data_IF_088939670948
#
_entry.id   IF_088939670948
#
_cell.length_a   1.000
_cell.length_b   1.000
_cell.length_c   1.000
_cell.angle_alpha   90.00
_cell.angle_beta   90.00
_cell.angle_gamma   90.00
#
_symmetry.space_group_name_H-M   'P 1'
#
loop_
_entity.id
_entity.type
_entity.pdbx_description
1 polymer ?
#
# COMPACT_ATOMS: atom_id res chain seq x y z
N UNK A 1 49.02 -18.43 63.94
CA UNK A 1 47.52 -17.75 63.24
C UNK A 1 48.20 -17.08 61.87
N UNK A 2 48.00 -17.38 61.34
CA UNK A 2 48.54 -17.03 59.74
C UNK A 2 47.47 -17.34 58.51
N UNK A 3 46.62 -16.31 58.07
CA UNK A 3 45.61 -16.24 57.42
C UNK A 3 45.81 -16.60 55.75
N UNK A 4 44.61 -17.43 55.44
CA UNK A 4 45.17 -17.77 54.42
C UNK A 4 44.18 -16.64 53.32
N UNK A 5 44.58 -15.89 52.54
CA UNK A 5 43.84 -14.64 51.59
C UNK A 5 42.80 -15.46 50.02
N UNK A 6 41.92 -16.07 50.52
CA UNK A 6 41.02 -16.04 49.15
C UNK A 6 40.74 -15.06 48.29
N UNK A 7 41.44 -15.58 47.09
CA UNK A 7 41.02 -14.70 45.64
C UNK A 7 40.32 -14.82 45.21
N UNK A 8 38.55 -14.14 45.43
CA UNK A 8 37.80 -13.95 44.52
C UNK A 8 37.87 -13.84 43.15
N UNK A 9 37.63 -14.73 42.41
CA UNK A 9 37.67 -14.16 41.04
C UNK A 9 35.98 -13.86 40.42
N UNK A 10 35.33 -12.68 40.48
CA UNK A 10 34.96 -11.60 39.68
C UNK A 10 34.49 -11.98 38.43
N UNK A 11 33.59 -13.29 38.05
CA UNK A 11 33.23 -13.03 36.85
C UNK A 11 32.29 -11.91 36.15
N UNK A 12 32.50 -10.58 35.00
CA UNK A 12 31.67 -9.31 35.08
C UNK A 12 31.09 -10.23 33.74
N UNK A 13 30.13 -10.66 33.67
CA UNK A 13 29.21 -11.00 32.48
C UNK A 13 28.95 -9.95 31.66
N UNK A 14 29.59 -9.69 30.63
CA UNK A 14 29.36 -8.71 29.43
C UNK A 14 27.92 -8.80 28.69
N UNK A 15 27.04 -7.80 29.36
CA UNK A 15 25.80 -7.67 28.12
C UNK A 15 26.07 -6.92 26.89
N UNK A 16 26.01 -7.69 26.12
CA UNK A 16 26.12 -6.51 25.00
C UNK A 16 24.47 -6.45 24.42
N UNK A 17 24.71 -5.19 24.56
CA UNK A 17 23.34 -4.09 24.13
C UNK A 17 23.24 -4.31 22.73
N UNK A 18 22.60 -5.07 22.53
CA UNK A 18 21.79 -5.47 20.79
C UNK A 18 21.21 -4.28 20.66
N UNK A 19 22.04 -3.14 19.77
CA UNK A 19 21.46 -2.04 19.12
C UNK A 19 20.43 -2.24 17.92
N UNK A 20 18.96 -2.82 17.92
CA UNK A 20 18.53 -2.87 17.07
C UNK A 20 17.89 -1.05 16.63
N UNK A 21 18.93 -1.79 15.35
CA UNK A 21 18.82 -0.31 14.42
C UNK A 21 17.49 -0.65 13.74
N UNK A 22 16.39 0.71 13.84
CA UNK A 22 15.38 0.85 13.35
C UNK A 22 15.78 0.73 12.24
N UNK A 23 15.08 0.21 10.99
CA UNK A 23 15.17 0.50 9.36
C UNK A 23 14.11 1.17 9.29
N UNK A 24 13.98 2.42 8.57
CA UNK A 24 13.21 3.28 7.69
C UNK A 24 12.37 2.58 6.54
N UNK A 25 11.65 2.74 6.39
CA UNK A 25 10.92 1.77 5.39
C UNK A 25 11.23 2.47 3.74
N UNK A 26 11.62 1.64 2.88
CA UNK A 26 12.11 2.06 1.65
C UNK A 26 10.72 2.62 0.98
N UNK A 27 10.72 3.23 -0.16
CA UNK A 27 9.88 3.58 -1.16
C UNK A 27 9.31 2.16 -1.62
N UNK A 28 8.39 2.00 -2.20
CA UNK A 28 7.74 0.87 -2.78
C UNK A 28 7.66 1.32 -4.14
N UNK A 29 8.20 0.25 -5.39
CA UNK A 29 8.57 0.76 -6.73
C UNK A 29 7.86 -0.58 -7.32
N UNK A 30 7.89 -0.21 -8.64
CA UNK A 30 7.06 -1.67 -9.90
C UNK A 30 5.92 -2.57 -8.98
N UNK A 31 5.40 -1.93 -8.71
CA UNK A 31 3.82 -1.98 -8.16
C UNK A 31 3.34 -2.51 -9.46
N UNK A 32 2.76 -3.54 -9.93
CA UNK A 32 1.58 -4.45 -11.24
C UNK A 32 0.73 -3.15 -11.48
N UNK A 33 1.29 -2.71 -12.81
CA UNK A 33 -0.03 -1.59 -13.09
C UNK A 33 -1.50 -2.22 -13.29
N UNK A 34 -2.31 -1.57 -12.56
CA UNK A 34 -4.01 -2.14 -12.32
C UNK A 34 -4.04 -2.99 -11.48
N UNK A 35 -3.03 -3.22 -10.56
CA UNK A 35 -3.42 -3.65 -9.22
C UNK A 35 -4.20 -3.52 -8.80
N UNK A 36 -5.63 -3.84 -7.83
CA UNK A 36 -6.19 -3.15 -7.18
C UNK A 36 -7.45 -4.37 -6.07
N UNK A 37 -7.44 -3.52 -4.99
CA UNK A 37 -8.20 -4.69 -3.88
C UNK A 37 -8.91 -3.76 -2.93
N UNK A 38 -9.95 -4.60 -2.61
CA UNK A 38 -10.95 -3.63 -1.61
C UNK A 38 -11.16 -4.28 -0.28
N UNK A 39 -11.19 -3.93 0.95
CA UNK A 39 -11.50 -4.32 1.76
C UNK A 39 -12.96 -3.60 2.50
N UNK A 40 -14.03 -4.19 2.47
CA UNK A 40 -15.59 -3.74 2.82
C UNK A 40 -15.66 -4.27 4.21
N UNK A 41 -16.22 -3.13 4.98
CA UNK A 41 -16.53 -3.25 6.44
C UNK A 41 -18.14 -3.87 6.48
N UNK A 42 -18.02 -5.30 7.01
CA UNK A 42 -19.21 -5.74 7.26
C UNK A 42 -20.47 -5.23 8.21
N UNK A 43 -21.34 -5.46 8.00
CA UNK A 43 -22.42 -4.56 8.83
C UNK A 43 -21.99 -5.12 10.84
N UNK A 44 -21.81 -4.69 11.29
CA UNK A 44 -21.34 -5.17 13.06
C UNK A 44 -22.55 -4.54 13.99
N UNK A 45 -22.58 -5.32 15.26
CA UNK A 45 -23.49 -5.45 16.20
C UNK A 45 -23.05 -4.29 16.92
N UNK A 46 -22.44 -3.94 17.07
CA UNK A 46 -21.38 -2.61 18.05
C UNK A 46 -20.92 -1.77 17.84
N UNK A 47 -20.89 -1.53 16.22
CA UNK A 47 -20.74 -0.11 16.02
C UNK A 47 -21.25 -0.27 14.97
N UNK A 48 -22.13 1.07 14.31
CA UNK A 48 -22.35 0.77 13.04
C UNK A 48 -21.23 1.27 11.61
N UNK A 49 -20.20 1.34 11.74
CA UNK A 49 -19.29 1.56 11.14
C UNK A 49 -19.53 0.55 9.95
N UNK A 50 -19.83 1.42 8.92
CA UNK A 50 -19.67 0.78 7.39
C UNK A 50 -19.03 1.84 6.13
N UNK A 51 -18.39 1.37 5.13
CA UNK A 51 -17.95 1.75 4.03
C UNK A 51 -16.39 0.83 3.11
N UNK A 52 -15.70 1.36 3.42
CA UNK A 52 -14.37 0.60 2.22
C UNK A 52 -12.86 1.31 2.44
N UNK A 53 -12.63 0.44 2.23
CA UNK A 53 -10.75 1.12 1.72
C UNK A 53 -10.52 0.50 0.73
N UNK A 54 -10.32 0.96 -0.70
CA UNK A 54 -9.71 0.47 -1.81
C UNK A 54 -7.93 0.83 -1.70
N UNK A 55 -7.54 0.17 -2.34
CA UNK A 55 -6.31 0.12 -2.75
C UNK A 55 -5.44 -0.28 -3.64
N UNK A 56 -5.14 0.96 -4.50
CA UNK A 56 -5.04 0.37 -6.02
C UNK A 56 -3.37 0.77 -6.49
N UNK A 57 -2.12 0.25 -7.38
CA UNK A 57 -1.58 0.97 -7.45
C UNK A 57 -1.24 1.41 -8.03
N UNK A 58 -0.44 2.77 -8.04
CA UNK A 58 -0.15 4.03 -8.35
C UNK A 58 0.31 4.16 -10.14
N UNK A 59 -0.65 5.11 -10.76
CA UNK A 59 0.15 4.77 -11.80
C UNK A 59 1.41 4.88 -12.52
N UNK A 60 2.35 5.08 -11.77
CA UNK A 60 3.71 5.31 -11.98
C UNK A 60 4.50 4.11 -11.35
N UNK A 61 3.62 3.56 -10.93
CA UNK A 61 4.00 1.81 -9.78
C UNK A 61 4.67 2.30 -8.95
N UNK A 62 5.01 3.41 -8.16
CA UNK A 62 5.17 4.06 -6.97
C UNK A 62 4.14 3.83 -5.62
N UNK A 63 3.64 2.86 -4.98
CA UNK A 63 3.58 2.64 -3.86
C UNK A 63 1.66 2.28 -4.25
N UNK A 64 0.50 2.84 -3.35
CA UNK A 64 -0.99 2.60 -3.39
C UNK A 64 -1.70 3.67 -3.14
N UNK A 65 -2.28 3.82 -4.05
CA UNK A 65 -3.67 5.37 -4.15
C UNK A 65 -4.20 4.43 -2.64
N UNK A 66 -4.59 4.92 -1.89
CA UNK A 66 -5.84 4.94 -0.92
C UNK A 66 -6.85 4.94 -0.98
N UNK A 67 -8.13 4.83 -1.75
CA UNK A 67 -9.51 6.01 -1.23
C UNK A 67 -10.22 5.08 -0.48
N UNK A 68 -10.90 5.82 0.56
CA UNK A 68 -11.15 5.42 1.73
C UNK A 68 -12.71 6.21 2.19
N UNK A 69 -13.91 5.50 1.92
CA UNK A 69 -14.90 6.11 2.39
C UNK A 69 -15.87 5.36 3.53
N UNK A 70 -15.95 6.25 4.78
CA UNK A 70 -16.53 5.58 5.76
C UNK A 70 -17.73 6.25 6.32
N UNK A 71 -18.85 5.39 7.46
CA UNK A 71 -20.12 6.34 7.74
C UNK A 71 -20.49 5.76 8.69
N UNK A 72 -20.86 6.11 9.79
CA UNK A 72 -21.60 6.51 10.83
C UNK A 72 -20.13 5.14 11.88
N UNK A 73 -19.17 6.23 12.16
CA UNK A 73 -18.40 6.42 12.79
C UNK A 73 -19.21 6.68 14.30
N UNK A 74 -18.71 6.44 14.85
CA UNK A 74 -19.55 6.76 16.64
C UNK A 74 -19.26 8.88 16.28
N UNK A 75 -20.05 8.97 17.50
CA UNK A 75 -19.85 10.77 17.46
C UNK A 75 -18.60 10.97 18.44
N UNK A 76 -18.53 10.10 19.07
CA UNK A 76 -17.37 10.46 20.66
C UNK A 76 -16.33 9.42 20.39
N UNK A 77 -14.92 9.48 21.04
CA UNK A 77 -14.50 8.67 20.96
C UNK A 77 -13.40 8.35 19.59
N UNK A 78 -13.09 9.52 19.13
CA UNK A 78 -12.64 10.08 17.79
C UNK A 78 -11.27 10.88 18.19
N UNK A 79 -10.56 11.15 17.52
CA UNK A 79 -10.21 11.47 16.17
C UNK A 79 -10.00 9.31 16.15
N UNK A 80 -10.61 9.12 14.87
CA UNK A 80 -10.43 7.23 15.06
C UNK A 80 -9.13 7.13 13.81
N UNK A 81 -8.51 6.71 14.42
CA UNK A 81 -7.27 6.00 13.57
C UNK A 81 -7.85 4.77 12.40
N UNK A 82 -6.65 4.49 12.06
CA UNK A 82 -6.50 3.66 10.87
C UNK A 82 -5.36 2.64 10.50
N UNK A 83 -5.09 1.41 10.52
CA UNK A 83 -3.85 0.87 10.63
C UNK A 83 -4.62 -0.25 9.16
N UNK A 84 -3.23 -0.86 8.73
CA UNK A 84 -3.05 -2.02 7.57
C UNK A 84 -2.13 -3.13 9.19
N UNK A 85 -2.82 -4.23 9.41
CA UNK A 85 -2.79 -4.70 10.49
C UNK A 85 -2.11 -6.25 9.70
N UNK A 86 -1.13 -7.24 10.49
CA UNK A 86 -0.28 -8.21 10.04
C UNK A 86 -0.79 -9.22 9.74
N UNK A 87 -1.92 -9.63 9.72
CA UNK A 87 -3.12 -10.64 9.60
C UNK A 87 -4.52 -10.24 8.93
N UNK A 88 -4.77 -11.33 8.24
CA UNK A 88 -6.45 -11.26 8.06
C UNK A 88 -7.16 -11.28 9.37
N UNK A 89 -8.46 -10.79 9.36
CA UNK A 89 -9.87 -10.75 10.31
C UNK A 89 -9.54 -12.52 9.89
N UNK A 90 -10.05 -12.96 11.24
CA UNK A 90 -10.14 -14.39 11.72
C UNK A 90 -11.76 -14.71 11.23
N UNK A 91 -12.18 -16.03 11.05
CA UNK A 91 -14.11 -16.11 10.70
C UNK A 91 -14.35 -15.92 11.65
N UNK A 92 -14.04 -15.79 13.00
CA UNK A 92 -15.41 -15.30 14.29
C UNK A 92 -15.30 -13.87 13.69
N UNK A 93 -14.53 -12.86 12.89
CA UNK A 93 -14.87 -11.31 12.76
C UNK A 93 -14.36 -10.59 13.68
N UNK A 94 -13.35 -11.10 14.86
CA UNK A 94 -13.00 -10.74 15.98
C UNK A 94 -11.76 -9.68 15.16
N UNK A 95 -11.95 -8.34 15.38
CA UNK A 95 -10.41 -7.04 14.93
C UNK A 95 -9.23 -7.71 15.76
N UNK A 96 -9.47 -8.37 17.17
CA UNK A 96 -7.84 -8.77 17.99
C UNK A 96 -7.15 -9.51 17.13
N UNK A 97 -7.83 -10.60 16.61
CA UNK A 97 -7.07 -11.73 15.35
C UNK A 97 -6.17 -10.52 14.13
N UNK A 98 -6.50 -9.61 14.09
CA UNK A 98 -5.46 -9.12 13.00
C UNK A 98 -3.97 -9.02 12.98
N UNK A 99 -4.24 -8.75 15.04
CA UNK A 99 -2.48 -8.66 14.86
C UNK A 99 -2.07 -7.21 15.05
N UNK A 100 -0.78 -7.20 15.34
CA UNK A 100 0.18 -6.19 15.27
C UNK A 100 -0.11 -5.24 14.10
N UNK A 101 -0.02 -3.53 14.30
CA UNK A 101 0.17 -3.41 12.42
C UNK A 101 1.32 -4.08 11.59
N UNK A 102 1.57 -3.75 9.73
CA UNK A 102 2.01 -4.07 9.40
C UNK A 102 3.15 -3.68 9.59
N UNK A 103 4.17 -3.92 10.27
CA UNK A 103 5.56 -3.45 10.36
C UNK A 103 6.90 -3.89 9.86
N UNK A 104 7.10 -4.59 8.98
CA UNK A 104 8.55 -5.29 8.27
C UNK A 104 9.31 -4.65 8.56
N UNK A 105 9.87 -3.50 9.13
CA UNK A 105 10.90 -2.92 9.15
C UNK A 105 11.10 -2.41 11.00
N UNK A 106 10.38 -3.52 11.64
CA UNK A 106 10.35 -2.98 13.33
C UNK A 106 10.55 -1.92 13.73
N UNK A 107 9.79 -0.90 13.18
CA UNK A 107 10.02 0.33 13.67
C UNK A 107 9.26 0.41 14.47
N UNK A 108 8.06 -0.55 14.97
CA UNK A 108 7.37 -0.32 16.28
C UNK A 108 6.97 0.86 17.01
N UNK A 109 6.23 1.27 17.91
CA UNK A 109 5.28 2.44 18.20
C UNK A 109 5.69 3.26 19.62
N UNK A 110 7.43 2.89 19.79
CA UNK A 110 7.79 3.62 21.12
C UNK A 110 8.02 5.13 20.53
N UNK A 111 7.88 5.56 19.33
CA UNK A 111 8.14 7.00 18.55
C UNK A 111 7.08 6.89 18.44
N UNK A 112 5.38 7.81 18.44
CA UNK A 112 4.91 8.02 17.45
C UNK A 112 5.42 8.88 16.00
N UNK A 113 4.46 7.62 15.25
CA UNK A 113 4.41 8.43 13.41
C UNK A 113 4.61 9.69 13.09
N UNK A 114 5.65 10.46 12.94
CA UNK A 114 5.76 11.66 12.46
C UNK A 114 5.18 11.95 10.64
N UNK A 115 4.48 12.39 10.36
CA UNK A 115 4.02 12.65 9.27
C UNK A 115 5.11 13.11 8.43
N UNK A 116 6.10 14.51 8.78
CA UNK A 116 7.10 14.82 8.37
C UNK A 116 7.78 13.74 7.87
N UNK A 117 8.18 12.55 8.36
CA UNK A 117 9.24 11.68 8.06
C UNK A 117 8.56 10.43 8.35
N UNK A 118 7.75 10.29 7.01
CA UNK A 118 6.76 8.99 6.93
C UNK A 118 7.88 7.90 6.78
N UNK A 119 8.81 7.50 6.45
CA UNK A 119 9.82 6.84 6.41
C UNK A 119 9.73 6.22 7.66
N UNK A 120 10.01 6.97 8.37
CA UNK A 120 9.97 6.31 9.93
C UNK A 120 8.87 5.89 10.68
N UNK A 121 8.04 5.80 10.01
CA UNK A 121 6.51 5.05 10.36
C UNK A 121 6.42 3.55 10.34
N UNK A 122 5.12 3.14 10.81
CA UNK A 122 5.41 1.66 10.84
C UNK A 122 4.75 1.66 9.02
N UNK A 123 4.92 0.44 8.21
CA UNK A 123 4.33 0.80 6.60
C UNK A 123 2.63 0.66 7.11
N UNK A 124 2.11 -0.19 7.92
CA UNK A 124 0.52 0.00 8.23
C UNK A 124 0.22 1.06 8.15
N UNK A 125 0.61 2.43 9.11
CA UNK A 125 0.77 3.50 10.14
C UNK A 125 0.08 4.74 9.26
N UNK A 126 -1.55 4.00 8.38
CA UNK A 126 -1.87 5.03 7.58
C UNK A 126 -2.18 6.24 8.00
N UNK A 127 -3.13 6.35 9.43
CA UNK A 127 -3.22 7.18 9.94
C UNK A 127 -2.07 8.35 10.46
N UNK A 128 -0.95 8.10 11.00
CA UNK A 128 0.01 8.54 11.49
C UNK A 128 0.55 9.53 10.34
N UNK A 129 0.49 8.73 8.96
CA UNK A 129 1.42 9.57 7.76
C UNK A 129 0.32 10.50 6.95
N UNK A 130 -1.43 9.81 6.73
CA UNK A 130 -2.11 11.01 6.10
C UNK A 130 -3.54 11.31 7.10
N UNK A 131 -3.31 11.47 7.94
CA UNK A 131 -4.54 11.97 9.24
C UNK A 131 -5.22 11.41 9.53
N UNK A 132 -5.68 10.46 10.47
CA UNK A 132 -7.33 10.23 11.18
C UNK A 132 -8.49 10.68 10.79
N UNK A 133 -9.42 9.97 10.95
CA UNK A 133 -10.72 10.00 10.46
C UNK A 133 -10.83 10.72 11.78
N UNK A 134 -11.94 12.22 11.16
CA UNK A 134 -12.44 12.90 11.71
C UNK A 134 -13.93 13.72 12.10
N UNK A 135 -14.78 12.60 11.18
CA UNK A 135 -16.09 12.83 11.31
C UNK A 135 -17.03 11.72 10.66
N UNK A 136 -17.90 11.73 11.46
CA UNK A 136 -19.00 10.21 11.45
C UNK A 136 -19.10 9.74 9.82
N UNK A 137 -19.20 10.47 9.37
CA UNK A 137 -19.15 10.40 7.66
C UNK A 137 -17.66 10.94 6.90
N UNK A 138 -16.82 9.69 6.50
CA UNK A 138 -15.41 10.52 5.88
C UNK A 138 -15.64 10.15 4.50
N UNK A 139 -14.90 11.19 4.24
CA UNK A 139 -13.73 10.37 2.51
C UNK A 139 -12.72 10.94 2.19
N UNK A 140 -11.61 9.96 2.01
CA UNK A 140 -10.05 10.79 1.36
C UNK A 140 -9.91 10.10 0.15
N UNK A 141 -8.71 10.68 -0.60
CA UNK A 141 -7.95 9.85 -1.24
C UNK A 141 -6.70 10.44 -0.63
N UNK A 142 -5.51 9.75 -0.72
CA UNK A 142 -3.67 9.89 -0.84
C UNK A 142 -3.10 8.79 -1.55
N UNK A 143 -1.91 9.11 -1.60
CA UNK A 143 -0.96 7.79 -1.88
C UNK A 143 0.07 7.46 -0.78
N UNK A 144 -0.01 6.20 -0.28
CA UNK A 144 1.28 5.65 0.58
C UNK A 144 2.27 5.03 -0.47
N UNK A 145 3.23 5.82 -0.63
CA UNK A 145 4.88 5.47 -1.26
C UNK A 145 5.29 3.99 -0.33
N UNK A 146 5.07 3.39 0.85
CA UNK A 146 5.79 2.28 1.49
C UNK A 146 4.80 1.15 1.59
N UNK A 147 3.71 1.38 0.97
CA UNK A 147 3.00 0.02 1.20
C UNK A 147 2.86 -0.20 -0.36
N UNK A 148 2.87 -2.22 -0.44
CA UNK A 148 3.25 -2.74 -1.61
C UNK A 148 1.99 -3.57 -1.92
N UNK A 149 1.47 -3.28 -3.83
CA UNK A 149 0.50 -4.89 -4.32
C UNK A 149 1.32 -5.72 -4.69
N UNK A 150 2.78 -6.06 -4.43
CA UNK A 150 3.55 -6.85 -5.26
C UNK A 150 3.44 -8.17 -3.48
N UNK A 151 2.83 -9.15 -4.44
CA UNK A 151 3.39 -10.14 -3.16
C UNK A 151 4.36 -11.07 -2.78
N UNK A 152 5.73 -10.41 -3.25
CA UNK A 152 6.80 -10.83 -2.89
C UNK A 152 7.57 -10.10 -2.15
N UNK A 153 6.63 -8.29 -1.87
CA UNK A 153 7.44 -7.27 -1.06
C UNK A 153 6.46 -7.74 0.16
N UNK A 154 7.63 -7.78 1.52
CA UNK A 154 7.28 -7.10 2.77
C UNK A 154 6.44 -6.70 3.52
N UNK A 155 6.11 -5.36 2.13
CA UNK A 155 4.94 -4.11 2.63
C UNK A 155 4.04 -4.58 1.76
N UNK A 156 3.76 -6.20 1.78
CA UNK A 156 2.30 -6.61 0.41
C UNK A 156 1.45 -6.12 1.91
N UNK A 157 0.03 -5.24 1.70
CA UNK A 157 -1.02 -5.54 2.28
C UNK A 157 -2.35 -6.59 1.41
N UNK A 158 -2.03 -7.24 0.26
CA UNK A 158 -3.24 -7.40 -0.26
C UNK A 158 -3.99 -8.82 -0.01
N UNK A 159 -3.05 -9.52 0.85
CA UNK A 159 -3.61 -10.47 2.17
C UNK A 159 -3.95 -10.37 3.34
N UNK A 160 -4.11 -8.66 3.64
CA UNK A 160 -3.86 -8.58 5.36
C UNK A 160 -5.47 -7.71 5.19
N UNK A 161 -5.84 -7.11 6.34
CA UNK A 161 -6.17 -6.42 6.90
C UNK A 161 -6.14 -5.43 7.46
N UNK A 162 -7.64 -4.17 7.16
CA UNK A 162 -7.49 -2.69 7.62
C UNK A 162 -8.35 -2.79 8.94
N UNK A 163 -7.86 -2.06 9.79
CA UNK A 163 -8.84 -1.89 11.25
C UNK A 163 -8.71 -0.36 11.76
N UNK A 164 -10.23 0.20 11.50
CA UNK A 164 -10.37 1.13 12.09
C UNK A 164 -10.25 1.12 14.07
N UNK A 165 -9.89 2.09 14.60
CA UNK A 165 -9.53 2.45 16.15
C UNK A 165 -10.56 3.61 16.44
N UNK A 166 -11.07 3.45 18.24
CA UNK A 166 -11.04 4.78 18.79
C UNK A 166 -10.20 5.35 18.80
N UNK A 167 -9.49 6.59 19.55
CA UNK A 167 -8.45 7.74 20.24
C UNK A 167 -7.48 6.36 20.96
N UNK A 168 -8.58 5.69 21.94
CA UNK A 168 -8.00 4.92 22.50
C UNK A 168 -6.99 3.39 22.67
N UNK A 169 -7.32 3.64 21.43
CA UNK A 169 -6.85 2.14 20.34
C UNK A 169 -7.68 1.32 20.24
N UNK A 170 -8.63 1.46 20.90
CA UNK A 170 -9.96 0.21 20.46
C UNK A 170 -10.33 -0.04 19.35
N UNK A 171 -10.17 -1.35 18.88
CA UNK A 171 -10.70 -1.66 17.51
C UNK A 171 -12.09 -1.78 17.43
N UNK A 172 -12.56 -1.04 16.33
CA UNK A 172 -14.06 -0.84 16.17
C UNK A 172 -14.91 -1.33 14.90
N UNK A 173 -14.12 -1.60 14.15
CA UNK A 173 -13.97 -2.00 12.56
C UNK A 173 -13.07 -2.53 12.24
N UNK A 174 -13.52 -4.12 11.40
CA UNK A 174 -12.05 -4.33 10.61
C UNK A 174 -12.63 -5.23 9.24
N UNK A 175 -11.65 -5.16 8.14
CA UNK A 175 -11.97 -6.30 7.02
C UNK A 175 -10.92 -6.36 6.08
N UNK A 176 -10.78 -7.39 5.34
CA UNK A 176 -9.64 -8.27 4.53
C UNK A 176 -9.62 -7.68 3.41
N UNK A 177 -8.55 -7.28 2.69
CA UNK A 177 -8.32 -6.90 1.91
C UNK A 177 -8.93 -8.42 0.57
N UNK A 178 -9.40 -7.60 -0.24
CA UNK A 178 -9.64 -8.63 -1.23
C UNK A 178 -8.92 -8.18 -2.71
N UNK A 179 -8.80 -9.17 -3.38
CA UNK A 179 -8.04 -8.68 -4.87
C UNK A 179 -8.82 -8.72 -5.77
N UNK A 180 -9.36 -7.69 -6.63
CA UNK A 180 -10.32 -6.88 -7.37
C UNK A 180 -9.62 -7.17 -8.84
N UNK A 181 -8.35 -6.79 -8.96
CA UNK A 181 -7.73 -7.05 -10.27
C UNK A 181 -5.89 -7.19 -9.68
N UNK A 182 -5.23 -8.39 -10.23
CA UNK A 182 -3.67 -8.66 -10.41
C UNK A 182 -3.19 -7.19 -10.80
N UNK A 183 -3.20 -6.90 -11.81
CA UNK A 183 -2.62 -6.03 -12.75
C UNK A 183 -2.18 -6.76 -13.50
N UNK A 184 -1.38 -5.65 -14.51
CA UNK A 184 0.09 -6.37 -15.33
C UNK A 184 1.21 -5.77 -14.52
N UNK A 185 1.85 -7.00 -14.24
CA UNK A 185 3.30 -6.88 -14.10
C UNK A 185 4.00 -5.60 -15.25
N UNK A 186 4.68 -4.55 -14.83
CA UNK A 186 5.84 -4.28 -16.04
C UNK A 186 6.81 -5.08 -16.99
N UNK A 187 6.09 -5.60 -17.69
CA UNK A 187 7.21 -6.08 -18.42
C UNK A 187 8.36 -5.00 -19.08
N UNK A 188 9.64 -5.10 -17.84
CA UNK A 188 10.75 -4.91 -18.98
C UNK A 188 10.84 -5.12 -20.43
N UNK A 189 10.37 -3.89 -21.17
CA UNK A 189 10.07 -4.22 -22.99
C UNK A 189 11.30 -5.38 -23.25
N UNK A 190 10.74 -6.47 -23.43
CA UNK A 190 11.43 -7.72 -23.89
C UNK A 190 12.18 -7.33 -24.84
N UNK A 191 13.00 -6.91 -24.60
CA UNK A 191 14.56 -6.56 -25.89
C UNK A 191 14.17 -7.47 -26.80
N UNK A 192 13.63 -7.27 -28.05
CA UNK A 192 13.72 -7.87 -29.26
C UNK A 192 14.69 -8.58 -29.74
N UNK A 193 14.67 -9.75 -29.47
CA UNK A 193 15.71 -10.79 -29.78
C UNK A 193 15.57 -11.25 -30.73
N UNK A 194 16.17 -10.09 -31.78
CA UNK A 194 17.38 -10.43 -33.06
C UNK A 194 17.69 -11.63 -33.26
N UNK A 195 17.12 -12.93 -32.83
CA UNK A 195 17.91 -14.15 -33.07
C UNK A 195 17.41 -14.61 -34.28
N UNK A 196 18.25 -14.02 -35.37
CA UNK A 196 18.41 -15.13 -36.38
C UNK A 196 18.52 -16.58 -35.96
N UNK A 197 17.42 -17.13 -36.72
CA UNK A 197 17.87 -18.79 -37.00
C UNK A 197 19.10 -19.07 -37.47
N UNK A 198 19.71 -20.00 -36.52
CA UNK A 198 21.12 -20.92 -36.52
C UNK A 198 20.80 -21.70 -37.86
N UNK A 199 21.20 -22.13 -39.03
CA UNK A 199 20.87 -23.24 -39.70
C UNK A 199 21.46 -24.62 -38.91
N UNK A 200 20.25 -25.62 -38.70
CA UNK A 200 20.74 -26.79 -37.95
C UNK A 200 21.62 -27.53 -39.48
N UNK A 201 22.21 -27.79 -39.13
CA UNK A 201 23.14 -29.08 -40.39
C UNK A 201 22.67 -30.51 -39.83
N UNK A 202 22.21 -31.08 -40.98
CA UNK A 202 22.22 -32.14 -40.88
C UNK A 202 22.67 -33.16 -41.83
N UNK A 203 22.93 -34.03 -41.12
CA UNK A 203 24.01 -35.19 -41.77
C UNK A 203 23.79 -36.36 -40.66
N UNK A 204 23.03 -37.92 -40.96
CA UNK A 204 22.35 -38.43 -41.76
C UNK A 204 21.89 -39.87 -41.55
N UNK A 205 21.23 -40.38 -42.90
CA UNK A 205 21.38 -41.87 -43.32
C UNK A 205 20.85 -42.50 -42.63
N UNK A 206 18.89 -42.72 -42.02
CA UNK A 206 18.34 -44.02 -42.87
C UNK A 206 17.09 -44.33 -42.92
N UNK A 207 16.51 -44.40 -44.69
CA UNK A 207 15.29 -45.85 -44.68
C UNK A 207 13.94 -45.42 -44.67
N UNK A 208 13.52 -45.01 -45.40
CA UNK A 208 11.96 -45.20 -45.65
C UNK A 208 10.84 -44.87 -44.91
N UNK A 209 9.63 -44.61 -45.18
CA UNK A 209 8.77 -44.42 -46.57
C UNK A 209 7.30 -43.65 -46.47
N UNK A 210 7.12 -43.34 -47.52
CA UNK A 210 6.50 -42.34 -47.53
C UNK A 210 5.73 -40.89 -47.56
N UNK A 211 6.11 -40.05 -48.91
CA UNK A 211 5.01 -39.50 -49.51
C UNK A 211 4.48 -38.33 -49.03
N UNK A 212 4.87 -36.94 -49.42
CA UNK A 212 4.06 -36.23 -50.02
C UNK A 212 4.62 -34.49 -50.56
N UNK A 213 4.38 -34.41 -51.96
CA UNK A 213 4.81 -33.33 -52.80
C UNK A 213 3.98 -32.15 -52.05
N UNK A 214 4.81 -31.17 -51.42
CA UNK A 214 3.79 -29.54 -51.06
C UNK A 214 4.57 -28.94 -52.79
N UNK A 215 2.58 -28.85 -53.49
CA UNK A 215 2.46 -27.49 -54.42
C UNK A 215 1.85 -26.26 -53.91
N UNK A 216 3.13 -25.68 -53.69
CA UNK A 216 2.72 -23.88 -53.08
C UNK A 216 1.94 -23.42 -54.54
N UNK A 217 0.81 -23.05 -54.09
CA UNK A 217 -0.46 -22.14 -54.41
C UNK A 217 -0.85 -20.67 -53.70
N UNK A 218 -0.26 -19.73 -54.26
CA UNK A 218 -0.33 -18.41 -53.69
C UNK A 218 -1.98 -18.01 -53.98
N UNK A 219 -2.77 -17.35 -52.70
CA UNK A 219 -3.92 -17.15 -53.24
C UNK A 219 -4.75 -15.59 -52.52
N UNK A 220 -4.46 -15.17 -53.39
CA UNK A 220 -4.39 -13.52 -52.91
C UNK A 220 -6.40 -13.25 -52.62
N UNK A 221 -6.95 -13.18 -51.40
CA UNK A 221 -8.22 -13.04 -51.08
C UNK A 221 -7.98 -11.50 -51.11
N UNK A 222 -8.86 -10.73 -51.59
CA UNK A 222 -9.28 -9.40 -52.17
C UNK A 222 -10.36 -9.46 -50.71
N UNK A 223 -10.12 -8.60 -49.93
CA UNK A 223 -10.98 -7.99 -48.77
C UNK A 223 -11.14 -6.80 -48.88
N UNK A 224 -11.80 -6.49 -48.98
CA UNK A 224 -12.25 -4.93 -48.77
C UNK A 224 -12.50 -3.98 -47.89
N UNK A 225 -11.94 -2.69 -47.79
CA UNK A 225 -11.98 -2.15 -46.50
C UNK A 225 -13.15 -1.32 -46.47
N UNK A 226 -13.99 -2.00 -45.09
CA UNK A 226 -15.16 -1.43 -44.19
C UNK A 226 -14.48 -0.18 -43.18
N UNK A 227 -15.04 1.04 -43.79
CA UNK A 227 -15.25 1.96 -43.12
C UNK A 227 -15.58 2.01 -41.90
N UNK A 228 -15.11 2.55 -40.46
CA UNK A 228 -16.11 2.59 -39.09
C UNK A 228 -17.14 4.05 -39.46
N UNK A 229 -18.17 3.84 -39.13
CA UNK A 229 -19.19 4.01 -39.06
C UNK A 229 -19.06 5.72 -37.70
N UNK A 230 -18.97 6.36 -38.13
CA UNK A 230 -19.29 8.03 -37.23
C UNK A 230 -20.30 7.88 -35.98
N UNK A 231 -20.01 8.66 -34.98
CA UNK A 231 -21.16 9.04 -34.23
C UNK A 231 -21.79 7.98 -32.91
N UNK A 232 -21.55 8.45 -32.00
CA UNK A 232 -22.17 9.66 -30.85
C UNK A 232 -21.22 9.65 -29.57
N UNK A 233 -20.56 10.97 -29.35
CA UNK A 233 -19.68 11.84 -28.10
C UNK A 233 -20.87 12.52 -27.68
N UNK A 234 -20.90 11.88 -26.24
CA UNK A 234 -21.56 12.29 -25.21
C UNK A 234 -20.77 12.77 -23.97
N UNK A 235 -20.22 13.92 -23.90
CA UNK A 235 -19.26 14.70 -22.98
C UNK A 235 -20.58 14.59 -21.67
N UNK A 236 -19.53 14.08 -20.45
CA UNK A 236 -19.81 14.56 -19.33
C UNK A 236 -20.22 15.90 -18.70
N UNK A 237 -21.40 16.12 -18.11
CA UNK A 237 -21.51 17.85 -17.45
C UNK A 237 -20.20 18.54 -17.12
N UNK A 238 -20.17 19.64 -17.36
CA UNK A 238 -19.04 21.28 -16.19
C UNK A 238 -20.21 21.36 -15.45
N UNK A 239 -19.40 21.08 -14.07
CA UNK A 239 -20.10 21.63 -12.84
C UNK A 239 -19.40 22.61 -12.82
N UNK A 240 -20.05 24.20 -13.35
CA UNK A 240 -19.95 25.03 -12.64
C UNK A 240 -20.54 26.00 -11.28
N UNK A 241 -19.45 25.28 -10.03
CA UNK A 241 -19.62 26.32 -8.98
C UNK A 241 -18.31 26.88 -8.25
N UNK A 242 -18.94 28.47 -8.24
CA UNK A 242 -18.18 29.88 -7.95
C UNK A 242 -17.61 29.69 -6.59
N UNK A 243 -16.28 30.05 -6.59
CA UNK A 243 -15.45 30.52 -5.48
C UNK A 243 -15.98 31.66 -4.80
N UNK A 244 -16.37 32.12 -3.92
CA UNK A 244 -16.44 33.13 -3.18
C UNK A 244 -14.90 33.86 -2.70
N UNK A 245 -15.17 34.76 -3.40
CA UNK A 245 -13.51 36.23 -3.13
C UNK A 245 -13.97 36.08 -1.96
N UNK A 246 -12.99 36.17 -0.75
CA UNK A 246 -12.53 36.94 0.61
C UNK A 246 -12.06 37.89 0.47
N UNK A 247 -12.55 39.40 0.56
CA UNK A 247 -11.59 40.66 0.39
C UNK A 247 -10.68 40.95 1.41
N UNK A 248 -9.56 41.12 1.40
CA UNK A 248 -8.73 42.01 2.09
C UNK A 248 -9.18 42.69 3.40
N UNK A 249 -8.18 42.60 4.32
CA UNK A 249 -8.12 43.05 5.68
C UNK A 249 -6.77 43.11 6.14
N UNK A 250 -6.09 44.55 6.11
CA UNK A 250 -4.45 44.32 6.52
C UNK A 250 -4.65 45.10 7.79
N UNK A 251 -3.36 44.84 8.44
CA UNK A 251 -2.89 45.74 9.61
C UNK A 251 -3.15 44.78 10.89
N UNK A 252 -2.42 44.64 11.64
CA UNK A 252 -0.92 45.58 12.05
C UNK A 252 0.08 44.76 12.82
N UNK A 253 1.05 44.56 13.19
CA UNK A 253 1.97 43.81 14.28
C UNK A 253 1.67 44.27 15.82
N UNK A 254 1.97 43.53 16.78
CA UNK A 254 2.84 43.88 17.81
C UNK A 254 3.93 42.85 18.42
N UNK A 255 5.21 43.22 17.91
CA UNK A 255 5.95 42.50 18.84
C UNK A 255 5.97 42.49 20.36
N UNK A 256 6.09 41.67 21.25
CA UNK A 256 6.03 41.56 23.00
C UNK A 256 7.43 40.19 23.39
N UNK A 257 8.35 40.21 23.00
CA UNK A 257 9.12 39.79 24.11
C UNK A 257 9.37 39.97 25.46
N UNK A 258 9.17 39.19 26.44
CA UNK A 258 8.98 39.08 27.88
C UNK A 258 9.60 38.09 27.93
N UNK A 259 11.31 37.99 28.40
CA UNK A 259 12.39 36.82 28.91
C UNK A 259 12.08 37.63 30.76
N UNK A 260 11.43 37.10 31.41
CA UNK A 260 11.98 36.71 33.28
C UNK A 260 11.85 35.35 33.36
N UNK A 261 12.87 34.87 33.76
CA UNK A 261 13.66 35.06 35.28
C UNK A 261 13.89 33.94 36.36
N UNK A 262 14.26 32.77 36.60
CA UNK A 262 14.93 32.29 37.43
C UNK A 262 14.24 32.54 38.74
N UNK A 263 13.73 31.74 39.48
CA UNK A 263 13.60 30.87 40.53
C UNK A 263 13.76 29.15 40.78
#
# INVERSE_FOLDING_TARGET
MRTHILSLVALASAVAAQSSTVETAPVVSHNPQGASFVAQFPEQTKYAVRGSVAGASALDGTGVTFAISVSGLPADGGPFMYHIHEKPVPSDGNCSGTGAHLDPYKRGQLTLCDAGEPDSCEVGDLSGKHGNITAENWSTEYTDIYVSTRPDSKAYFGNLSVVIHLSDKTRIACANFTQISAGDHPVAPSGVSSGCALPTASGGYSNSTASSKPTGSASPTTGVPVSPSSTSSSAPPEFTAAAPKLITGAATAVVAIAAALLL
#
